data_IF_570888379725
#
_entry.id   IF_570888379725
#
_cell.length_a   1.000
_cell.length_b   1.000
_cell.length_c   1.000
_cell.angle_alpha   90.00
_cell.angle_beta   90.00
_cell.angle_gamma   90.00
#
_symmetry.space_group_name_H-M   'P 1'
#
loop_
_entity.id
_entity.type
_entity.pdbx_description
1 polymer ?
#
# COMPACT_ATOMS: atom_id res chain seq x y z
N UNK A 1 -13.74 13.59 -3.79
CA UNK A 1 -13.09 13.22 -4.80
C UNK A 1 -12.47 11.93 -4.58
N UNK A 2 -12.38 11.04 -5.85
CA UNK A 2 -11.51 10.18 -5.78
C UNK A 2 -10.14 10.01 -6.10
N UNK A 3 -8.99 9.15 -5.67
CA UNK A 3 -7.63 9.65 -5.44
C UNK A 3 -7.47 8.86 -7.42
N UNK A 4 -6.29 8.81 -7.19
CA UNK A 4 -5.56 8.75 -8.59
C UNK A 4 -4.30 7.89 -8.53
N UNK A 5 -4.10 6.46 -9.23
CA UNK A 5 -2.83 5.88 -9.49
C UNK A 5 -1.78 6.84 -10.93
N UNK A 6 -0.71 7.63 -9.71
CA UNK A 6 -0.01 8.78 -10.06
C UNK A 6 1.13 7.66 -11.31
N UNK A 7 1.42 6.70 -10.90
CA UNK A 7 2.19 5.65 -11.80
C UNK A 7 1.89 6.43 -13.23
N UNK A 8 0.69 6.30 -13.47
CA UNK A 8 0.52 6.86 -15.00
C UNK A 8 0.34 8.41 -15.31
N UNK A 9 0.84 9.20 -14.37
CA UNK A 9 1.21 10.52 -14.67
C UNK A 9 2.63 10.48 -15.51
N UNK A 10 2.01 11.23 -16.81
CA UNK A 10 3.39 11.93 -17.93
C UNK A 10 3.95 12.92 -17.18
N UNK A 11 3.73 13.75 -15.88
CA UNK A 11 4.21 14.89 -15.58
C UNK A 11 4.93 14.52 -14.65
N UNK A 12 6.15 14.96 -13.89
CA UNK A 12 7.34 14.73 -13.02
C UNK A 12 6.80 15.93 -11.60
N UNK A 13 5.66 15.96 -11.41
CA UNK A 13 4.88 16.48 -10.52
C UNK A 13 5.47 16.16 -9.04
N UNK A 14 6.67 16.47 -8.82
CA UNK A 14 6.19 16.66 -6.67
C UNK A 14 5.66 16.71 -6.36
N UNK A 15 5.48 15.71 -4.96
CA UNK A 15 4.51 16.10 -4.25
C UNK A 15 3.91 17.66 -4.11
N UNK A 16 2.69 18.08 -3.90
CA UNK A 16 2.77 19.28 -2.69
C UNK A 16 2.87 18.95 -1.72
N UNK A 17 3.26 20.33 -0.85
CA UNK A 17 3.31 19.88 0.75
C UNK A 17 1.73 19.25 1.29
N UNK A 18 1.76 18.32 1.96
CA UNK A 18 0.53 17.55 2.18
C UNK A 18 -0.28 16.68 1.79
N UNK A 19 0.03 16.85 0.38
CA UNK A 19 -0.68 15.26 -0.36
C UNK A 19 -0.08 14.16 0.34
N UNK A 20 -0.65 13.55 -0.16
CA UNK A 20 -0.65 11.93 0.60
C UNK A 20 -0.77 10.97 -0.92
N UNK A 21 0.16 10.37 -1.37
CA UNK A 21 0.73 9.13 -1.97
C UNK A 21 0.85 8.13 -1.87
N UNK A 22 0.28 7.40 -1.35
CA UNK A 22 1.04 5.98 -1.02
C UNK A 22 1.91 5.32 -2.23
N UNK A 23 2.94 4.56 -2.31
CA UNK A 23 3.76 3.66 -2.94
C UNK A 23 3.26 2.22 -2.64
N UNK A 24 2.75 1.72 -3.22
CA UNK A 24 2.35 0.12 -2.82
C UNK A 24 3.97 -1.20 -3.18
N UNK A 25 4.42 -1.05 -2.90
CA UNK A 25 5.51 -2.78 -2.48
C UNK A 25 4.76 -3.75 -2.41
N UNK A 26 5.07 -4.47 -2.96
CA UNK A 26 4.22 -5.77 -3.81
C UNK A 26 5.24 -7.02 -4.17
N UNK A 27 5.19 -8.05 -3.99
CA UNK A 27 5.77 -9.48 -5.28
C UNK A 27 4.29 -9.12 -6.28
N UNK A 28 5.23 -9.75 -7.15
CA UNK A 28 4.55 -10.27 -8.99
C UNK A 28 3.30 -11.34 -8.29
N UNK A 29 3.42 -12.27 -7.34
CA UNK A 29 2.83 -12.80 -6.78
C UNK A 29 1.58 -12.49 -6.28
N UNK A 30 1.77 -11.58 -5.48
CA UNK A 30 0.29 -10.64 -5.08
C UNK A 30 -0.34 -9.54 -5.67
N UNK A 31 -0.10 -9.48 -6.50
CA UNK A 31 -0.17 -8.12 -7.98
C UNK A 31 -1.73 -8.47 -7.77
N UNK A 32 -3.01 -9.33 -7.83
CA UNK A 32 -4.16 -8.93 -7.59
C UNK A 32 -5.08 -8.60 -6.66
N UNK A 33 -4.10 -8.90 -5.21
CA UNK A 33 -3.93 -8.46 -4.13
C UNK A 33 -4.03 -7.27 -3.87
N UNK A 34 -2.96 -6.56 -4.27
CA UNK A 34 -2.03 -5.64 -4.17
C UNK A 34 -2.94 -4.46 -5.27
N UNK A 35 -3.75 -4.92 -5.95
CA UNK A 35 -4.81 -4.25 -7.17
C UNK A 35 -5.57 -3.54 -6.07
N UNK A 36 -6.21 -4.89 -5.53
CA UNK A 36 -7.50 -4.53 -4.60
C UNK A 36 -7.36 -3.66 -3.61
N UNK A 37 -6.38 -3.41 -3.02
CA UNK A 37 -6.05 -2.44 -1.82
C UNK A 37 -5.45 -1.09 -2.92
N UNK A 38 -5.14 -1.37 -4.29
CA UNK A 38 -4.50 0.50 -4.61
C UNK A 38 -5.91 1.27 -4.65
N UNK A 39 -7.41 -0.25 -5.59
CA UNK A 39 -8.54 0.18 -5.52
C UNK A 39 -9.37 1.31 -4.46
N UNK A 40 -8.83 0.17 -3.58
CA UNK A 40 -10.15 0.65 -2.27
C UNK A 40 -9.19 2.17 -1.59
N UNK A 41 -7.59 1.97 -1.65
CA UNK A 41 -7.31 3.47 -1.58
C UNK A 41 -7.66 4.76 -2.25
N UNK A 42 -7.73 4.31 -3.74
CA UNK A 42 -8.26 5.22 -4.65
C UNK A 42 -10.04 5.22 -3.98
N UNK A 43 -10.53 4.94 -3.66
CA UNK A 43 -12.01 5.17 -3.54
C UNK A 43 -11.94 6.00 -2.28
N UNK A 44 -10.91 5.24 -1.44
CA UNK A 44 -10.79 6.30 0.00
C UNK A 44 -10.74 7.80 -0.29
N UNK A 45 -9.96 8.32 -1.48
CA UNK A 45 -9.57 9.82 -2.37
C UNK A 45 -8.12 9.50 -2.33
N UNK A 46 -7.59 8.79 -1.73
CA UNK A 46 -6.55 8.34 -1.53
C UNK A 46 -5.26 8.31 -2.88
N UNK A 47 -4.00 9.25 -3.49
CA UNK A 47 -3.36 8.70 -4.49
C UNK A 47 -3.05 7.95 -4.57
N UNK A 48 -2.30 6.66 -5.36
CA UNK A 48 -1.35 6.14 -5.03
C UNK A 48 0.15 5.82 -6.20
N UNK A 49 0.82 5.38 -5.92
CA UNK A 49 1.54 4.77 -6.71
C UNK A 49 2.08 3.47 -6.62
N UNK A 50 0.95 2.60 -7.88
CA UNK A 50 0.90 1.66 -8.40
C UNK A 50 1.81 1.14 -9.30
N UNK A 51 2.64 0.35 -9.61
CA UNK A 51 3.36 -0.08 -10.68
C UNK A 51 2.22 -1.87 -10.72
N UNK A 52 1.87 -1.80 -11.56
CA UNK A 52 0.71 -3.37 -11.78
C UNK A 52 1.76 -3.74 -13.02
N UNK A 53 2.30 -3.49 -13.81
CA UNK A 53 2.85 -3.95 -15.33
C UNK A 53 3.81 -3.47 -15.80
N UNK A 54 5.05 -2.13 -14.75
CA UNK A 54 6.12 -1.93 -15.60
C UNK A 54 6.75 -2.46 -16.62
N UNK A 55 6.20 -2.74 -17.92
CA UNK A 55 6.95 -3.86 -18.91
C UNK A 55 8.21 -2.84 -19.15
N UNK A 56 8.72 -1.60 -19.02
CA UNK A 56 9.96 -0.74 -19.08
C UNK A 56 10.66 -1.24 -17.87
N UNK A 57 10.53 -2.13 -17.38
CA UNK A 57 11.69 -2.61 -15.95
C UNK A 57 12.29 -3.63 -16.59
N UNK A 58 13.02 -3.71 -16.96
CA UNK A 58 13.94 -4.88 -16.76
C UNK A 58 14.53 -5.99 -15.74
N UNK A 59 13.53 -6.61 -15.32
CA UNK A 59 14.05 -7.26 -13.95
C UNK A 59 14.98 -8.12 -14.12
N UNK A 60 15.28 -8.60 -14.85
CA UNK A 60 16.92 -9.10 -14.96
C UNK A 60 18.04 -8.05 -14.60
N UNK A 61 17.95 -7.19 -14.67
CA UNK A 61 18.61 -6.16 -14.49
C UNK A 61 18.32 -5.33 -12.94
N UNK A 62 18.87 -5.62 -11.87
CA UNK A 62 18.74 -5.13 -10.70
C UNK A 62 18.98 -3.25 -10.84
N UNK A 63 19.84 -3.08 -11.62
CA UNK A 63 19.82 -1.22 -11.84
C UNK A 63 18.28 -0.71 -12.03
N UNK A 64 17.76 -1.83 -13.11
CA UNK A 64 16.12 -1.16 -13.70
C UNK A 64 15.32 -1.26 -12.57
N UNK A 65 15.46 -2.32 -12.01
CA UNK A 65 14.18 -2.76 -10.70
C UNK A 65 14.25 -1.57 -9.70
N UNK A 66 16.06 -1.32 -9.30
CA UNK A 66 16.53 -0.07 -8.11
C UNK A 66 15.55 1.19 -8.41
N UNK A 67 16.00 1.56 -9.95
CA UNK A 67 15.76 3.27 -10.37
C UNK A 67 14.20 3.26 -10.50
N UNK A 68 13.17 2.20 -10.53
CA UNK A 68 12.02 2.24 -10.99
C UNK A 68 11.13 1.95 -9.21
N UNK A 69 11.82 1.35 -8.07
CA UNK A 69 11.37 1.62 -6.64
C UNK A 69 11.60 3.26 -6.53
N UNK A 70 13.19 3.67 -6.55
CA UNK A 70 13.38 4.95 -6.29
C UNK A 70 12.47 6.08 -7.06
N UNK A 71 11.70 6.14 -8.66
CA UNK A 71 11.07 6.68 -8.81
C UNK A 71 9.60 7.00 -8.30
N UNK A 72 9.07 5.52 -7.70
CA UNK A 72 7.90 5.03 -6.68
C UNK A 72 7.90 5.64 -5.78
N UNK A 73 9.17 5.99 -4.81
CA UNK A 73 9.03 6.65 -4.09
C UNK A 73 9.37 7.92 -3.94
N UNK A 74 10.02 8.43 -4.51
CA UNK A 74 10.44 10.16 -4.61
C UNK A 74 9.30 10.72 -5.45
N UNK A 75 7.98 10.10 -5.70
CA UNK A 75 6.50 10.17 -5.97
C UNK A 75 5.49 10.63 -5.16
N UNK A 76 5.91 9.64 -4.04
CA UNK A 76 4.62 8.93 -2.79
C UNK A 76 5.46 9.86 -1.38
N UNK A 77 4.60 10.15 -0.60
CA UNK A 77 5.02 10.31 0.57
C UNK A 77 4.91 9.27 1.93
N UNK A 78 3.99 8.08 1.16
CA UNK A 78 4.36 7.23 1.97
C UNK A 78 4.47 5.77 1.34
N UNK A 79 5.05 4.87 1.85
CA UNK A 79 5.15 3.44 1.63
C UNK A 79 4.90 2.58 2.28
N UNK A 80 3.55 2.02 1.32
CA UNK A 80 2.66 0.75 1.99
C UNK A 80 3.75 -0.35 1.53
N UNK A 81 4.13 -1.34 2.31
CA UNK A 81 4.73 -2.49 2.11
C UNK A 81 3.53 -3.58 2.67
N UNK A 82 3.15 -4.55 1.32
CA UNK A 82 2.07 -5.81 1.29
C UNK A 82 2.83 -6.73 1.96
N UNK A 83 2.68 -7.55 3.43
CA UNK A 83 2.91 -7.97 3.99
C UNK A 83 2.28 -9.81 3.85
N UNK A 84 2.97 -10.64 2.62
CA UNK A 84 2.31 -11.95 2.43
C UNK A 84 3.47 -12.99 2.19
N UNK A 85 3.01 -14.01 2.90
CA UNK A 85 3.90 -14.99 2.47
C UNK A 85 5.23 -14.97 1.03
N UNK A 86 5.06 -14.87 0.33
CA UNK A 86 5.98 -14.21 -0.56
C UNK A 86 7.00 -12.81 -0.54
N UNK A 87 6.31 -11.89 0.12
CA UNK A 87 6.78 -11.08 0.51
C UNK A 87 7.93 -11.29 1.83
N UNK A 88 7.64 -11.83 2.44
CA UNK A 88 8.30 -12.40 3.68
C UNK A 88 9.90 -13.08 3.37
N UNK A 89 9.73 -13.94 2.55
CA UNK A 89 10.66 -14.55 1.05
C UNK A 89 11.64 -13.95 0.49
N UNK A 90 11.34 -12.49 0.01
CA UNK A 90 11.98 -11.53 -0.97
C UNK A 90 12.86 -11.01 -0.13
N UNK A 91 14.39 -10.92 -0.63
CA UNK A 91 15.45 -10.21 -0.61
C UNK A 91 15.09 -8.88 -1.13
N UNK A 92 14.07 -8.29 -1.69
CA UNK A 92 13.83 -6.97 -1.89
C UNK A 92 13.11 -5.89 -1.07
N UNK A 93 12.18 -6.80 -0.38
CA UNK A 93 11.14 -5.94 0.76
C UNK A 93 12.03 -5.20 1.89
N UNK A 94 12.77 -5.93 2.04
CA UNK A 94 14.15 -5.47 3.41
C UNK A 94 14.53 -3.79 2.84
N UNK A 95 15.58 -4.59 1.35
CA UNK A 95 16.10 -3.09 1.18
C UNK A 95 15.25 -1.66 1.05
N UNK A 96 13.77 -2.50 0.32
CA UNK A 96 12.52 -1.27 0.10
C UNK A 96 12.32 -0.81 1.63
N UNK A 97 12.10 -1.00 2.73
CA UNK A 97 11.93 -0.86 3.88
C UNK A 97 12.99 -0.14 4.51
N UNK A 98 14.08 -0.17 3.99
CA UNK A 98 15.40 0.49 4.48
C UNK A 98 15.53 1.49 3.69
N UNK A 99 15.37 1.48 2.31
CA UNK A 99 15.32 2.94 1.51
C UNK A 99 14.44 3.79 1.93
N UNK A 100 13.21 3.72 1.77
CA UNK A 100 12.06 4.14 2.09
C UNK A 100 11.65 4.27 3.70
N UNK A 101 13.15 4.11 4.82
CA UNK A 101 12.71 4.30 6.03
C UNK A 101 12.07 6.11 6.56
N UNK A 102 12.88 6.92 5.69
CA UNK A 102 12.49 8.46 5.56
C UNK A 102 11.01 8.88 5.35
N UNK A 103 10.36 7.65 4.92
CA UNK A 103 9.37 7.92 4.51
C UNK A 103 8.30 7.03 5.31
N UNK A 104 6.71 7.51 5.50
CA UNK A 104 6.06 7.18 6.09
C UNK A 104 6.08 5.48 6.07
N UNK A 105 6.51 4.89 6.60
CA UNK A 105 6.33 3.66 6.15
C UNK A 105 5.33 2.87 6.72
N UNK A 106 4.81 1.92 6.75
CA UNK A 106 3.51 0.96 7.33
C UNK A 106 3.56 -0.35 6.57
N UNK A 107 3.48 -1.28 7.02
CA UNK A 107 3.23 -2.75 6.64
C UNK A 107 1.45 -2.87 6.75
N UNK A 108 0.93 -3.45 5.52
CA UNK A 108 -0.04 -4.23 5.53
C UNK A 108 -0.25 -5.73 5.45
N UNK A 109 -0.54 -6.60 6.64
CA UNK A 109 -0.56 -8.19 6.70
C UNK A 109 -1.52 -8.73 5.61
N UNK A 110 -1.68 -10.06 4.91
CA UNK A 110 -2.78 -10.67 4.07
C UNK A 110 -2.99 -11.53 4.98
N UNK A 111 -4.09 -11.96 4.77
CA UNK A 111 -4.57 -12.95 5.79
C UNK A 111 -3.94 -14.47 6.46
N UNK A 112 -3.22 -14.65 5.34
CA UNK A 112 -1.96 -15.79 5.25
C UNK A 112 -1.06 -15.97 6.35
N UNK A 113 -1.02 -14.26 6.98
CA UNK A 113 0.48 -14.06 7.38
C UNK A 113 0.45 -14.31 9.13
N UNK A 114 0.56 -15.20 9.63
CA UNK A 114 0.89 -15.28 10.80
C UNK A 114 1.43 -14.08 11.46
N UNK A 115 0.06 -13.74 12.98
CA UNK A 115 1.01 -12.67 13.67
C UNK A 115 2.35 -12.42 13.91
N UNK A 116 3.21 -13.51 14.53
CA UNK A 116 4.27 -13.99 14.52
C UNK A 116 5.17 -14.05 13.98
N UNK A 117 5.31 -13.74 12.89
CA UNK A 117 6.32 -14.48 12.19
C UNK A 117 6.80 -13.21 11.32
N UNK A 118 6.86 -11.87 11.52
CA UNK A 118 7.29 -10.68 11.14
C UNK A 118 8.57 -11.12 11.46
N UNK A 119 9.70 -10.65 10.77
CA UNK A 119 11.06 -10.15 10.77
C UNK A 119 11.49 -9.04 11.57
N UNK A 120 12.33 -8.94 12.38
CA UNK A 120 12.82 -7.68 13.18
C UNK A 120 12.46 -6.61 12.66
N UNK A 121 13.29 -6.02 11.42
CA UNK A 121 13.16 -5.06 10.71
C UNK A 121 11.52 -4.41 10.41
N UNK A 122 10.90 -5.37 10.44
CA UNK A 122 9.25 -5.11 10.37
C UNK A 122 9.08 -4.89 11.51
N UNK A 123 9.31 -5.13 12.69
CA UNK A 123 8.69 -4.30 13.93
C UNK A 123 8.73 -3.46 14.88
N UNK A 124 10.04 -2.70 13.76
CA UNK A 124 9.69 -0.57 13.93
C UNK A 124 9.50 -0.38 13.09
N UNK A 125 8.05 -0.61 12.05
CA UNK A 125 6.96 0.21 11.41
C UNK A 125 5.86 -0.44 11.78
N UNK A 126 4.56 0.59 11.65
CA UNK A 126 3.52 0.82 12.43
C UNK A 126 2.87 -0.52 11.15
N UNK A 127 2.42 -1.50 11.70
CA UNK A 127 1.82 -2.79 10.90
C UNK A 127 0.01 -2.92 11.39
N UNK A 128 -0.50 -2.82 10.15
CA UNK A 128 -1.92 -2.66 9.69
C UNK A 128 -2.29 -4.12 9.28
N UNK A 129 -3.27 -4.21 10.13
CA UNK A 129 -3.45 -5.56 10.35
C UNK A 129 -5.70 -5.66 10.09
N UNK A 130 -5.55 -6.32 9.27
CA UNK A 130 -7.30 -6.60 8.47
C UNK A 130 -7.99 -5.42 8.06
N UNK A 131 -9.09 -5.26 7.75
CA UNK A 131 -10.04 -4.10 7.19
C UNK A 131 -10.49 -3.27 8.34
N UNK A 132 -10.61 -3.66 9.53
CA UNK A 132 -11.03 -2.47 10.74
C UNK A 132 -9.46 -1.67 10.62
N UNK A 133 -8.33 -1.80 10.93
CA UNK A 133 -7.26 -0.91 10.94
C UNK A 133 -6.79 -0.19 9.75
N UNK A 134 -6.57 -1.16 8.47
CA UNK A 134 -7.12 -0.59 7.61
C UNK A 134 -7.79 0.90 7.17
N UNK A 135 -9.35 0.54 7.59
CA UNK A 135 -10.32 1.57 7.72
C UNK A 135 -9.68 3.01 8.86
N UNK A 136 -9.32 2.00 9.91
CA UNK A 136 -8.22 3.58 10.96
C UNK A 136 -7.65 4.67 10.53
N UNK A 137 -6.88 3.51 9.64
CA UNK A 137 -5.37 4.25 9.38
C UNK A 137 -5.99 5.23 8.08
N UNK A 138 -6.89 4.84 7.18
CA UNK A 138 -7.03 5.26 5.95
C UNK A 138 -8.17 6.89 6.30
N UNK A 139 -8.76 7.03 7.48
CA UNK A 139 -9.72 7.81 8.20
C UNK A 139 -8.21 8.94 9.04
N UNK A 140 -7.25 8.17 9.56
CA UNK A 140 -6.00 9.27 9.73
C UNK A 140 -5.54 9.87 9.27
N UNK A 141 -5.21 9.14 7.67
CA UNK A 141 -4.13 9.86 6.39
C UNK A 141 -4.71 10.97 5.90
N UNK A 142 -6.44 10.43 5.60
CA UNK A 142 -7.57 11.67 5.04
C UNK A 142 -7.88 12.93 5.95
N UNK A 143 -7.57 13.05 7.09
CA UNK A 143 -8.45 13.55 7.95
C UNK A 143 -9.84 13.41 8.15
N UNK A 144 -10.23 12.70 7.61
CA UNK A 144 -11.88 12.49 7.60
C UNK A 144 -12.24 11.14 8.26
N UNK A 145 -12.99 11.55 9.57
CA UNK A 145 -14.00 10.18 9.82
C UNK A 145 -14.26 9.16 9.68
N UNK A 146 -14.20 7.70 9.92
CA UNK A 146 -14.76 6.76 9.03
C UNK A 146 -16.24 6.45 8.48
N UNK A 147 -16.77 7.24 9.55
CA UNK A 147 -18.41 7.60 9.10
C UNK A 147 -18.97 8.24 8.19
N UNK A 148 -18.19 8.98 8.26
CA UNK A 148 -18.53 9.97 6.94
C UNK A 148 -17.73 9.46 5.63
N UNK A 149 -17.06 8.71 5.37
CA UNK A 149 -16.14 8.22 4.35
C UNK A 149 -17.28 7.13 3.88
N UNK A 150 -17.86 6.24 5.23
CA UNK A 150 -19.16 5.31 4.49
C UNK A 150 -20.58 5.70 3.98
N UNK A 151 -20.48 7.04 4.72
CA UNK A 151 -21.81 7.57 4.39
C UNK A 151 -21.29 8.20 2.66
N UNK A 152 -20.38 8.69 2.58
CA UNK A 152 -20.18 8.67 1.07
C UNK A 152 -19.79 7.99 0.11
N UNK A 153 -19.90 6.58 0.64
CA UNK A 153 -19.28 5.51 -0.33
C UNK A 153 -17.94 5.05 -0.70
N UNK A 154 -17.11 6.12 0.44
CA UNK A 154 -15.98 5.93 -0.07
C UNK A 154 -15.13 4.72 0.69
N UNK A 155 -15.23 4.69 2.04
CA UNK A 155 -14.96 3.06 2.64
C UNK A 155 -16.23 2.15 2.92
N UNK A 156 -16.28 1.17 3.10
CA UNK A 156 -17.06 0.00 3.42
C UNK A 156 -16.44 -0.68 4.65
N UNK A 157 -17.88 -0.98 5.74
CA UNK A 157 -17.88 -1.05 6.90
C UNK A 157 -16.69 -2.38 7.00
N UNK A 158 -15.91 -2.75 7.88
CA UNK A 158 -15.24 -3.62 8.08
C UNK A 158 -15.90 -4.78 8.28
N UNK A 159 -17.10 -5.19 9.08
CA UNK A 159 -17.35 -6.41 9.14
C UNK A 159 -18.69 -6.58 8.36
N UNK A 160 -18.52 -5.98 6.79
CA UNK A 160 -19.92 -6.19 6.11
C UNK A 160 -19.26 -7.53 5.08
N UNK A 161 -19.92 -8.37 5.30
CA UNK A 161 -19.68 -9.33 4.60
C UNK A 161 -19.41 -9.64 3.10
N UNK A 162 -19.89 -8.72 2.21
CA UNK A 162 -19.58 -7.82 0.97
C UNK A 162 -17.89 -7.19 0.90
N UNK A 163 -17.28 -7.06 1.88
CA UNK A 163 -16.12 -6.25 2.01
C UNK A 163 -14.89 -6.02 0.72
N UNK A 164 -15.10 -5.42 -0.12
CA UNK A 164 -14.13 -5.67 -1.28
C UNK A 164 -12.42 -6.13 -1.02
N UNK A 165 -12.27 -6.20 0.28
CA UNK A 165 -10.80 -6.74 0.63
C UNK A 165 -11.23 -8.28 1.52
N UNK A 166 -12.68 -8.72 1.78
CA UNK A 166 -13.16 -10.11 3.06
C UNK A 166 -12.41 -11.28 2.37
N UNK A 167 -11.69 -11.16 0.92
CA UNK A 167 -11.14 -12.42 0.55
C UNK A 167 -9.48 -12.74 0.81
N UNK A 168 -9.02 -10.75 0.87
CA UNK A 168 -7.34 -10.92 1.40
C UNK A 168 -6.82 -10.80 3.02
N UNK A 169 -7.85 -9.48 3.30
CA UNK A 169 -7.50 -9.61 4.39
C UNK A 169 -8.58 -9.71 5.76
N UNK A 170 -8.22 -9.90 7.61
CA UNK A 170 -9.15 -10.31 8.17
C UNK A 170 -10.08 -9.02 8.72
N UNK A 171 -10.92 -9.44 8.72
CA UNK A 171 -12.54 -8.27 8.95
C UNK A 171 -12.17 -7.99 9.96
N UNK A 172 -12.01 -8.09 11.30
CA UNK A 172 -12.20 -8.00 12.66
C UNK A 172 -10.79 -7.12 13.40
N UNK A 173 -9.92 -7.26 12.54
CA UNK A 173 -8.27 -6.75 13.09
C UNK A 173 -8.09 -5.52 12.29
#
# INVERSE_FOLDING_TARGET
MTGRNRYYDTYTHSLAYGEVCVFISHQKRDADAARKIADYLTTAGIDVYFDEWDKSIDRSNPHSVVAAIQRGLDRSSHLLVLLSSNALASTWVPWEVGYGYHKNVFGLTLKEVARNTLPEYLQVIPIVRGTKSLNDYISRLTGIGEEAMIRDSRLTRYYNSCHPLSGILDQTL
#
